data_IF_674081984262
#
_entry.id   IF_674081984262
#
_cell.length_a   1.000
_cell.length_b   1.000
_cell.length_c   1.000
_cell.angle_alpha   90.00
_cell.angle_beta   90.00
_cell.angle_gamma   90.00
#
_symmetry.space_group_name_H-M   'P 1'
#
loop_
_entity.id
_entity.type
_entity.pdbx_description
1 polymer ?
#
# COMPACT_ATOMS: atom_id res chain seq x y z
N UNK A 1 23.01 -21.06 -3.52
CA UNK A 1 22.37 -20.31 -3.76
C UNK A 1 21.04 -19.54 -3.70
N UNK A 2 20.47 -20.37 -2.90
CA UNK A 2 18.89 -19.99 -2.25
C UNK A 2 18.90 -19.13 -1.06
N UNK A 3 20.22 -18.98 0.16
CA UNK A 3 19.53 -18.38 0.84
C UNK A 3 20.25 -16.73 0.76
N UNK A 4 20.50 -16.22 -0.56
CA UNK A 4 21.32 -15.43 -0.91
C UNK A 4 19.91 -14.26 -1.35
N UNK A 5 18.53 -15.25 -2.42
CA UNK A 5 18.03 -14.58 -2.30
C UNK A 5 16.50 -14.33 -1.74
N UNK A 6 16.41 -15.18 -0.93
CA UNK A 6 15.99 -14.76 0.39
C UNK A 6 15.97 -13.53 1.35
N UNK A 7 17.95 -13.54 1.98
CA UNK A 7 18.33 -12.50 2.15
C UNK A 7 18.00 -10.95 1.65
N UNK A 8 18.40 -11.01 0.35
CA UNK A 8 18.44 -9.90 -0.60
C UNK A 8 17.19 -9.58 -0.69
N UNK A 9 15.76 -10.19 -0.98
CA UNK A 9 14.31 -9.90 -0.65
C UNK A 9 13.96 -9.42 0.38
N UNK A 10 14.36 -9.54 1.57
CA UNK A 10 14.67 -9.42 3.19
C UNK A 10 14.80 -8.12 3.66
N UNK A 11 16.34 -8.16 2.74
CA UNK A 11 16.80 -6.49 3.10
C UNK A 11 16.15 -5.10 2.29
N UNK A 12 15.22 -6.13 1.02
CA UNK A 12 14.66 -4.85 0.24
C UNK A 12 13.56 -4.53 0.90
N UNK A 13 12.73 -5.42 1.52
CA UNK A 13 11.42 -5.28 2.49
C UNK A 13 11.75 -4.41 3.00
N UNK A 14 13.32 -3.88 3.74
CA UNK A 14 12.73 -3.26 4.95
C UNK A 14 12.75 -1.33 4.11
N UNK A 15 12.16 -0.09 4.90
CA UNK A 15 11.46 0.76 3.90
C UNK A 15 12.98 1.55 4.15
N UNK A 16 13.74 1.26 5.22
CA UNK A 16 15.18 2.24 5.12
C UNK A 16 16.52 1.79 4.03
N UNK A 17 16.63 0.28 3.69
CA UNK A 17 16.97 0.29 2.77
C UNK A 17 16.73 0.48 1.30
N UNK A 18 15.35 0.64 1.52
CA UNK A 18 14.46 0.72 0.04
C UNK A 18 14.95 2.10 -0.82
N UNK A 19 14.37 2.68 0.73
CA UNK A 19 14.74 4.59 0.24
C UNK A 19 16.11 5.16 -0.09
N UNK A 20 17.15 4.20 0.94
CA UNK A 20 18.59 4.52 0.24
C UNK A 20 18.89 3.72 -0.96
N UNK A 21 18.49 2.62 -1.58
CA UNK A 21 18.52 1.85 -2.73
C UNK A 21 18.05 2.81 -3.97
N UNK A 22 16.81 3.32 -3.68
CA UNK A 22 16.72 4.08 -4.99
C UNK A 22 17.28 5.45 -5.07
N UNK A 23 17.35 6.07 -3.77
CA UNK A 23 18.78 6.97 -3.88
C UNK A 23 19.59 7.37 -4.80
N UNK A 24 20.08 6.03 -4.38
CA UNK A 24 21.37 5.87 -4.97
C UNK A 24 20.83 4.72 -6.86
N UNK A 25 19.80 4.73 -6.83
CA UNK A 25 19.47 5.11 -8.46
C UNK A 25 18.87 6.44 -8.80
N UNK A 26 18.84 7.05 -7.95
CA UNK A 26 18.62 8.33 -8.46
C UNK A 26 19.65 8.93 -9.11
N UNK A 27 20.82 9.18 -7.67
CA UNK A 27 21.99 9.82 -8.15
C UNK A 27 22.93 9.05 -9.22
N UNK A 28 22.72 7.64 -8.97
CA UNK A 28 23.19 6.85 -10.74
C UNK A 28 22.77 7.24 -11.88
N UNK A 29 21.54 8.01 -11.82
CA UNK A 29 20.95 8.24 -12.95
C UNK A 29 21.32 9.67 -13.14
N UNK A 30 21.48 10.74 -12.31
CA UNK A 30 21.84 11.94 -12.27
C UNK A 30 23.47 12.08 -13.15
N UNK A 31 24.00 11.43 -12.01
CA UNK A 31 25.66 11.56 -12.78
C UNK A 31 26.00 10.54 -14.10
N UNK A 32 24.83 9.62 -14.43
CA UNK A 32 25.12 9.11 -15.75
C UNK A 32 24.71 10.10 -17.24
N UNK A 33 22.96 10.96 -16.78
CA UNK A 33 22.63 11.88 -17.95
C UNK A 33 23.55 13.00 -17.54
N UNK A 34 24.70 13.36 -16.44
CA UNK A 34 25.52 14.58 -16.83
C UNK A 34 26.21 13.88 -17.43
N UNK A 35 27.04 12.79 -17.10
CA UNK A 35 28.29 11.91 -17.77
C UNK A 35 27.77 12.01 -19.35
N UNK A 36 26.53 11.61 -20.28
CA UNK A 36 26.24 11.76 -21.05
C UNK A 36 26.48 13.27 -21.75
N UNK A 37 25.84 14.59 -21.17
CA UNK A 37 25.51 15.64 -21.35
C UNK A 37 27.64 16.28 -21.73
N UNK A 38 27.78 15.53 -20.94
CA UNK A 38 29.55 15.87 -21.15
C UNK A 38 30.45 15.30 -22.33
N UNK A 39 29.62 13.90 -22.66
CA UNK A 39 30.42 13.22 -23.38
C UNK A 39 29.51 13.32 -25.28
N UNK A 40 28.43 13.70 -25.48
CA UNK A 40 27.54 13.37 -26.31
C UNK A 40 27.45 14.86 -27.02
N UNK A 41 28.33 15.78 -26.76
CA UNK A 41 28.12 17.49 -27.24
C UNK A 41 26.80 17.85 -28.01
N UNK A 42 25.49 17.56 -27.64
CA UNK A 42 24.29 17.60 -28.07
C UNK A 42 24.11 18.50 -28.09
N UNK A 43 24.52 20.04 -27.73
CA UNK A 43 23.91 21.16 -27.33
C UNK A 43 24.18 22.45 -27.18
N UNK A 44 26.01 22.16 -27.48
CA UNK A 44 26.79 23.38 -27.25
C UNK A 44 27.99 22.83 -28.41
N UNK A 45 28.40 24.75 -28.60
CA UNK A 45 30.02 24.37 -29.78
C UNK A 45 30.92 24.83 -28.44
N UNK A 46 32.15 24.11 -28.46
CA UNK A 46 33.17 24.27 -28.08
C UNK A 46 34.01 25.64 -28.07
N UNK A 47 34.60 25.98 -27.27
CA UNK A 47 35.74 27.31 -27.78
C UNK A 47 36.51 26.88 -28.44
N UNK A 48 36.85 27.32 -29.69
CA UNK A 48 37.84 26.85 -30.59
C UNK A 48 39.73 27.73 -29.95
N UNK A 49 39.45 28.10 -28.79
CA UNK A 49 40.34 28.92 -28.27
C UNK A 49 41.17 27.88 -26.81
N UNK A 50 41.91 27.60 -27.01
CA UNK A 50 42.26 26.59 -25.79
C UNK A 50 42.37 26.87 -24.40
N UNK A 51 42.61 28.55 -24.11
CA UNK A 51 42.45 29.12 -22.63
C UNK A 51 40.84 29.12 -22.29
N UNK A 52 39.99 29.62 -23.37
CA UNK A 52 38.39 30.01 -23.45
C UNK A 52 37.68 28.59 -22.65
N UNK A 53 38.20 27.32 -23.64
CA UNK A 53 38.21 26.27 -24.01
C UNK A 53 38.28 25.29 -22.34
N UNK A 54 39.31 25.80 -21.53
CA UNK A 54 39.70 25.34 -20.23
C UNK A 54 38.71 25.67 -19.03
N UNK A 55 38.36 27.43 -19.74
CA UNK A 55 37.31 27.80 -18.58
C UNK A 55 36.11 27.90 -18.50
N UNK A 56 35.70 27.18 -19.75
CA UNK A 56 34.36 26.56 -20.56
C UNK A 56 34.46 25.55 -19.39
N UNK A 57 34.97 24.15 -19.53
CA UNK A 57 34.87 23.03 -18.89
C UNK A 57 35.01 22.80 -17.92
N UNK A 58 35.78 23.91 -16.45
CA UNK A 58 36.11 24.24 -14.85
C UNK A 58 34.47 24.86 -14.62
N UNK A 59 33.92 25.62 -15.42
CA UNK A 59 32.31 25.64 -15.09
C UNK A 59 31.69 24.92 -15.27
N UNK A 60 31.88 23.87 -16.18
CA UNK A 60 30.76 22.32 -16.39
C UNK A 60 31.10 21.85 -15.28
N UNK A 61 32.30 21.44 -14.65
CA UNK A 61 32.84 20.84 -13.75
C UNK A 61 32.12 21.43 -11.97
N UNK A 62 32.68 22.71 -11.81
CA UNK A 62 32.14 23.26 -10.94
C UNK A 62 30.49 23.29 -10.86
N UNK A 63 29.88 23.71 -12.13
CA UNK A 63 28.35 23.66 -11.61
C UNK A 63 27.61 22.21 -11.47
N UNK A 64 28.46 21.62 -12.58
CA UNK A 64 27.89 20.02 -12.21
C UNK A 64 28.30 18.79 -10.79
N UNK A 65 29.23 19.43 -9.86
CA UNK A 65 29.68 18.97 -8.36
C UNK A 65 28.89 19.94 -7.43
N UNK A 66 28.55 20.88 -7.74
CA UNK A 66 27.67 21.84 -6.46
C UNK A 66 26.44 21.57 -6.77
N UNK A 67 25.76 21.28 -8.24
CA UNK A 67 24.23 20.69 -8.52
C UNK A 67 24.45 19.28 -8.06
N UNK A 68 25.46 18.32 -7.77
CA UNK A 68 25.02 16.92 -7.83
C UNK A 68 24.90 17.23 -5.62
N UNK A 69 25.75 18.11 -4.99
CA UNK A 69 25.46 17.78 -4.06
C UNK A 69 24.04 18.39 -3.04
N UNK A 70 23.76 19.61 -4.22
CA UNK A 70 22.52 19.93 -3.85
C UNK A 70 21.65 19.02 -4.28
N UNK A 71 21.52 17.95 -4.97
CA UNK A 71 20.61 17.57 -5.88
C UNK A 71 20.55 16.12 -4.36
N UNK A 72 21.95 15.84 -4.30
CA UNK A 72 21.87 14.65 -2.63
C UNK A 72 21.17 15.07 -1.68
N UNK A 73 21.39 16.31 -1.36
CA UNK A 73 20.68 16.92 0.34
C UNK A 73 18.99 17.05 0.04
N UNK A 74 18.72 17.21 -1.19
CA UNK A 74 17.45 16.92 -1.46
C UNK A 74 16.53 15.86 -1.38
N UNK A 75 17.10 14.67 -2.23
CA UNK A 75 16.77 13.30 -1.64
C UNK A 75 17.06 12.79 -0.45
N UNK A 76 18.29 13.27 0.18
CA UNK A 76 18.67 12.72 1.95
C UNK A 76 16.86 13.36 2.69
N UNK A 77 16.28 14.86 2.07
CA UNK A 77 15.73 15.41 2.53
C UNK A 77 14.38 14.49 2.50
N UNK A 78 14.15 14.19 0.99
CA UNK A 78 13.05 13.41 0.81
C UNK A 78 12.91 11.73 1.81
N UNK A 79 14.19 11.30 1.69
CA UNK A 79 13.89 10.44 2.68
C UNK A 79 13.99 10.51 3.93
N UNK A 80 14.48 11.48 4.77
CA UNK A 80 13.97 12.25 6.18
C UNK A 80 12.54 11.96 5.87
N UNK A 81 11.77 12.69 5.30
CA UNK A 81 10.21 13.08 5.45
C UNK A 81 9.64 11.54 5.24
N UNK A 82 10.09 11.10 4.17
CA UNK A 82 9.16 9.84 4.02
C UNK A 82 9.32 8.67 5.28
N UNK A 83 10.21 8.92 6.17
CA UNK A 83 10.26 8.32 7.47
C UNK A 83 9.45 8.95 8.54
N UNK A 84 9.28 10.15 8.51
CA UNK A 84 8.55 11.16 9.53
C UNK A 84 7.42 10.67 9.55
N UNK A 85 6.10 10.21 8.51
CA UNK A 85 5.23 10.09 8.05
C UNK A 85 4.31 11.87 7.60
N UNK A 86 5.23 11.97 7.59
CA UNK A 86 4.48 13.56 7.03
C UNK A 86 4.42 13.68 5.29
N UNK A 87 3.60 14.24 4.97
CA UNK A 87 2.84 14.29 3.60
C UNK A 87 3.92 14.24 2.10
N UNK A 88 4.37 13.09 1.95
CA UNK A 88 5.07 12.42 0.70
C UNK A 88 4.44 13.65 -0.39
N UNK A 89 3.06 14.13 -0.74
CA UNK A 89 2.80 14.71 -1.82
C UNK A 89 3.18 16.22 -2.05
N UNK A 90 2.93 17.16 -0.60
CA UNK A 90 3.51 18.45 -0.45
C UNK A 90 4.96 18.27 -0.72
N UNK A 91 5.93 17.37 -0.15
CA UNK A 91 7.35 17.18 -0.86
C UNK A 91 7.81 17.14 -2.03
N UNK A 92 6.60 16.01 -3.08
CA UNK A 92 7.18 16.34 -4.26
C UNK A 92 6.65 17.17 -5.01
N UNK A 93 5.49 18.13 -4.45
CA UNK A 93 5.51 19.05 -5.14
C UNK A 93 6.79 20.61 -5.03
N UNK A 94 7.23 20.24 -4.13
CA UNK A 94 8.30 21.21 -4.18
C UNK A 94 9.40 21.05 -5.01
N UNK A 95 9.58 19.65 -5.18
CA UNK A 95 11.04 19.11 -5.58
C UNK A 95 12.08 19.53 -6.87
N UNK A 96 10.43 20.01 -7.71
CA UNK A 96 10.99 21.28 -8.75
C UNK A 96 12.08 21.81 -8.84
N UNK A 97 11.02 23.04 -7.67
CA UNK A 97 11.72 24.32 -7.11
C UNK A 97 12.61 24.12 -6.65
N UNK A 98 13.00 23.06 -5.86
CA UNK A 98 14.55 22.80 -5.13
C UNK A 98 15.28 22.54 -6.39
N UNK A 99 15.22 21.67 -6.84
CA UNK A 99 16.33 21.61 -8.09
C UNK A 99 16.89 22.66 -9.05
N UNK A 100 15.74 23.32 -9.32
CA UNK A 100 15.85 24.83 -10.33
C UNK A 100 16.72 25.71 -9.44
N UNK A 101 16.26 25.66 -7.71
CA UNK A 101 16.68 26.44 -6.24
C UNK A 101 18.00 25.95 -6.92
N UNK A 102 18.57 24.81 -6.97
CA UNK A 102 20.28 24.13 -7.11
C UNK A 102 21.05 24.18 -8.26
N UNK A 103 19.98 24.73 -9.23
CA UNK A 103 20.88 25.48 -10.52
C UNK A 103 20.84 26.53 -10.62
N UNK A 104 20.39 27.42 -9.82
CA UNK A 104 20.42 29.08 -9.93
C UNK A 104 21.71 28.54 -8.95
N UNK A 105 21.49 28.27 -7.43
CA UNK A 105 23.13 27.86 -6.54
C UNK A 105 24.31 27.48 -7.36
N UNK A 106 24.29 26.81 -8.07
CA UNK A 106 24.95 26.44 -9.04
C UNK A 106 26.08 27.31 -10.04
N UNK A 107 24.84 27.99 -10.74
CA UNK A 107 25.67 28.99 -11.41
C UNK A 107 26.21 30.67 -10.49
N UNK A 108 25.63 30.73 -9.46
CA UNK A 108 25.72 31.92 -8.60
C UNK A 108 27.34 31.33 -7.93
N UNK A 109 27.55 30.05 -7.44
CA UNK A 109 28.78 29.70 -6.99
C UNK A 109 29.88 30.20 -8.12
N UNK A 110 29.45 29.49 -9.73
CA UNK A 110 30.55 29.67 -10.40
C UNK A 110 30.91 31.24 -10.79
N UNK A 111 29.66 31.77 -10.75
CA UNK A 111 29.91 33.05 -11.08
C UNK A 111 30.78 33.63 -10.09
N UNK A 112 30.92 33.27 -8.60
CA UNK A 112 31.46 34.24 -7.33
C UNK A 112 33.16 33.56 -7.87
N UNK A 113 33.07 32.46 -8.20
CA UNK A 113 34.92 31.61 -8.31
C UNK A 113 35.16 31.83 -9.33
N UNK A 114 34.30 32.54 -10.21
CA UNK A 114 35.25 33.16 -11.74
C UNK A 114 35.38 34.58 -11.52
N UNK A 115 34.67 35.68 -11.16
CA UNK A 115 34.87 36.76 -10.60
C UNK A 115 36.42 36.99 -9.32
N UNK A 116 36.04 35.82 -8.70
CA UNK A 116 36.85 35.81 -7.30
C UNK A 116 38.18 35.28 -7.93
N UNK A 117 38.24 34.74 -9.27
CA UNK A 117 39.77 34.50 -9.80
C UNK A 117 40.33 36.08 -10.20
N UNK A 118 39.40 36.43 -10.98
CA UNK A 118 39.52 37.86 -11.90
C UNK A 118 40.09 39.13 -10.83
N UNK A 119 39.56 38.80 -9.63
CA UNK A 119 39.79 39.42 -8.51
C UNK A 119 41.61 39.57 -7.98
N UNK A 120 41.78 38.33 -7.83
CA UNK A 120 43.04 37.87 -7.28
C UNK A 120 44.07 37.69 -8.40
N UNK A 121 43.98 37.80 -9.81
CA UNK A 121 44.63 38.48 -10.63
C UNK A 121 44.87 39.95 -10.37
N UNK A 122 43.84 40.67 -10.34
CA UNK A 122 43.92 41.98 -10.43
C UNK A 122 44.68 42.61 -9.32
N UNK A 123 44.57 41.95 -7.99
CA UNK A 123 45.33 42.36 -6.57
C UNK A 123 46.56 41.67 -6.29
N UNK A 124 46.70 40.03 -7.31
CA UNK A 124 48.10 39.37 -6.44
C UNK A 124 49.15 39.77 -7.38
N UNK A 125 48.25 40.65 -9.00
CA UNK A 125 49.17 40.47 -10.09
C UNK A 125 49.86 38.72 -10.77
N UNK A 126 48.99 37.92 -10.21
CA UNK A 126 49.19 36.27 -10.86
C UNK A 126 48.34 35.66 -11.99
N UNK A 127 48.06 36.63 -12.90
CA UNK A 127 47.30 36.69 -14.10
C UNK A 127 46.73 37.86 -14.88
N UNK A 128 46.69 38.01 -16.59
CA UNK A 128 46.24 38.88 -16.86
C UNK A 128 44.58 38.88 -16.73
N UNK A 129 43.71 40.18 -16.07
CA UNK A 129 42.00 40.15 -16.25
C UNK A 129 41.70 40.19 -17.38
N UNK A 130 41.01 38.61 -17.56
CA UNK A 130 40.19 39.11 -18.51
C UNK A 130 38.87 38.54 -18.53
N UNK A 131 37.86 39.56 -18.74
CA UNK A 131 36.51 39.13 -18.23
C UNK A 131 35.95 38.53 -19.48
N UNK A 132 36.39 38.02 -20.53
CA UNK A 132 36.19 36.71 -21.38
C UNK A 132 36.13 35.44 -21.01
N UNK A 133 37.02 35.32 -20.15
CA UNK A 133 36.95 33.95 -19.00
C UNK A 133 35.66 34.14 -18.02
N UNK A 134 35.42 34.61 -17.33
CA UNK A 134 34.47 34.75 -16.73
C UNK A 134 32.94 34.28 -17.97
N UNK A 135 32.93 35.10 -18.54
CA UNK A 135 31.79 34.45 -19.51
C UNK A 135 31.98 33.47 -20.60
N UNK A 136 33.01 32.59 -20.68
CA UNK A 136 33.48 31.01 -20.96
C UNK A 136 32.94 30.72 -19.82
N UNK A 137 33.55 30.58 -18.53
CA UNK A 137 33.04 29.75 -17.29
C UNK A 137 31.64 29.95 -16.94
N UNK A 138 31.20 30.67 -17.35
CA UNK A 138 29.22 31.32 -17.45
C UNK A 138 28.48 30.03 -18.49
N UNK A 139 29.09 30.34 -19.23
CA UNK A 139 28.59 29.39 -20.43
C UNK A 139 28.97 28.21 -20.31
N UNK A 140 29.84 27.97 -19.70
CA UNK A 140 29.79 26.28 -19.81
C UNK A 140 29.23 25.98 -18.68
N UNK A 141 28.62 26.78 -17.58
CA UNK A 141 28.11 26.18 -16.41
C UNK A 141 26.47 25.85 -17.20
N UNK A 142 26.08 27.24 -17.86
CA UNK A 142 24.91 27.45 -18.70
C UNK A 142 24.46 25.92 -19.09
N UNK A 143 25.50 25.12 -19.89
CA UNK A 143 25.17 24.28 -21.07
C UNK A 143 24.66 23.01 -20.07
N UNK A 144 24.53 22.93 -18.75
CA UNK A 144 24.02 21.92 -17.64
C UNK A 144 22.60 21.91 -17.61
N UNK A 145 21.96 23.16 -17.92
CA UNK A 145 20.27 23.15 -17.87
C UNK A 145 19.88 22.39 -18.49
N UNK A 146 19.87 21.90 -19.47
CA UNK A 146 19.13 20.93 -20.21
C UNK A 146 19.23 19.24 -19.47
N UNK A 147 20.54 19.23 -19.18
CA UNK A 147 20.75 17.79 -18.61
C UNK A 147 19.89 17.88 -17.04
N UNK A 148 19.73 18.97 -16.29
CA UNK A 148 18.84 19.15 -15.19
C UNK A 148 17.56 19.60 -15.42
N UNK A 149 16.97 19.81 -16.44
CA UNK A 149 16.02 19.59 -16.91
C UNK A 149 15.11 18.34 -16.90
N UNK A 150 16.43 17.15 -17.77
CA UNK A 150 16.46 16.25 -17.76
C UNK A 150 16.16 15.37 -16.32
N UNK A 151 17.09 15.31 -15.51
CA UNK A 151 16.78 15.25 -14.34
C UNK A 151 15.81 15.02 -13.34
N UNK A 152 15.35 16.78 -13.29
CA UNK A 152 14.21 17.21 -12.88
C UNK A 152 12.53 16.66 -13.66
N UNK A 153 12.66 16.29 -14.94
CA UNK A 153 11.33 15.42 -15.18
C UNK A 153 11.14 13.98 -15.07
N UNK A 154 12.67 13.37 -14.91
CA UNK A 154 12.66 11.92 -14.23
C UNK A 154 12.74 11.36 -12.75
N UNK A 155 13.01 12.41 -11.74
CA UNK A 155 13.12 12.73 -10.67
C UNK A 155 11.80 11.83 -9.80
N UNK A 156 10.51 12.67 -10.29
CA UNK A 156 9.14 12.51 -10.00
C UNK A 156 8.59 11.32 -10.30
N UNK A 157 9.03 10.42 -11.35
CA UNK A 157 8.19 9.46 -12.10
C UNK A 157 9.38 8.34 -11.23
N UNK A 158 10.05 8.40 -10.62
CA UNK A 158 11.05 7.44 -10.02
C UNK A 158 10.76 7.29 -8.82
N UNK A 159 10.02 8.49 -8.11
CA UNK A 159 9.79 8.18 -6.90
C UNK A 159 8.25 7.36 -6.30
N UNK A 160 7.48 7.11 -7.26
CA UNK A 160 6.27 6.12 -6.79
C UNK A 160 7.00 4.94 -7.44
N UNK A 161 8.06 4.43 -7.82
CA UNK A 161 8.27 3.21 -8.40
C UNK A 161 8.85 2.48 -6.36
N UNK A 162 8.36 3.12 -5.63
CA UNK A 162 8.42 2.61 -4.02
C UNK A 162 7.17 2.13 -4.27
N UNK A 163 5.84 2.60 -4.19
CA UNK A 163 5.04 1.64 -4.75
C UNK A 163 4.17 0.12 -5.88
N UNK A 164 5.65 0.23 -7.07
CA UNK A 164 5.53 -0.78 -7.64
C UNK A 164 6.57 -1.74 -6.85
N UNK A 165 7.68 -1.52 -6.44
CA UNK A 165 8.45 -2.24 -5.51
C UNK A 165 7.58 -3.11 -4.32
N UNK A 166 6.16 -2.41 -3.83
CA UNK A 166 5.98 -3.39 -2.94
C UNK A 166 4.63 -4.13 -3.27
N UNK A 167 4.05 -4.33 -4.64
CA UNK A 167 3.34 -5.20 -5.62
C UNK A 167 3.32 -6.23 -4.99
N UNK A 168 4.67 -6.90 -5.49
CA UNK A 168 5.01 -8.54 -5.15
C UNK A 168 4.48 -8.86 -4.05
N UNK A 169 4.88 -8.02 -2.37
CA UNK A 169 4.72 -8.32 -1.20
C UNK A 169 3.11 -8.17 -0.66
N UNK A 170 2.52 -7.10 -1.31
CA UNK A 170 1.22 -7.16 -1.57
C UNK A 170 0.41 -8.39 -1.85
N UNK A 171 0.60 -8.63 -2.89
CA UNK A 171 0.27 -10.01 -3.78
C UNK A 171 0.45 -11.53 -3.17
N UNK A 172 1.87 -11.27 -2.46
CA UNK A 172 2.07 -12.75 -1.85
C UNK A 172 1.57 -12.95 -0.36
N UNK A 173 1.72 -11.64 0.26
CA UNK A 173 1.03 -11.56 1.66
C UNK A 173 -0.74 -11.91 1.15
N UNK A 174 -1.42 -11.69 0.46
CA UNK A 174 -2.39 -12.14 0.44
C UNK A 174 -2.70 -13.63 0.21
N UNK A 175 -2.06 -13.88 -0.43
CA UNK A 175 -2.30 -15.39 -1.16
C UNK A 175 -1.58 -15.96 0.11
N UNK A 176 -0.68 -15.73 1.08
CA UNK A 176 -0.56 -16.79 2.32
C UNK A 176 -1.43 -16.65 3.34
N UNK A 177 -1.93 -15.55 3.29
CA UNK A 177 -2.98 -15.05 4.44
C UNK A 177 -4.47 -15.88 3.91
N UNK A 178 -4.96 -15.90 2.50
CA UNK A 178 -5.74 -16.41 2.42
C UNK A 178 -6.13 -17.89 2.04
N UNK A 179 -4.58 -18.83 2.29
CA UNK A 179 -4.36 -19.91 2.27
C UNK A 179 -4.69 -20.37 3.39
N UNK A 180 -4.14 -19.39 4.66
CA UNK A 180 -4.07 -20.10 5.72
C UNK A 180 -5.80 -19.98 6.45
N UNK A 181 -6.18 -18.95 6.07
CA UNK A 181 -7.89 -18.87 6.53
C UNK A 181 -8.69 -20.11 5.64
N UNK A 182 -8.24 -20.62 4.68
CA UNK A 182 -9.11 -22.26 3.88
C UNK A 182 -8.40 -22.86 4.96
N UNK A 183 -7.36 -23.44 5.18
CA UNK A 183 -7.23 -24.39 5.85
C UNK A 183 -7.39 -24.45 7.30
N UNK A 184 -7.85 -23.20 7.63
CA UNK A 184 -8.25 -22.96 9.20
C UNK A 184 -9.62 -23.37 9.15
N UNK A 185 -10.09 -22.72 8.12
CA UNK A 185 -11.59 -23.75 8.16
C UNK A 185 -11.86 -24.99 7.57
N UNK A 186 -11.28 -25.39 6.63
CA UNK A 186 -11.56 -26.53 5.94
C UNK A 186 -11.28 -27.52 7.80
N UNK A 187 -10.66 -27.21 8.38
CA UNK A 187 -10.12 -28.11 9.44
C UNK A 187 -11.24 -27.52 10.83
N UNK A 188 -11.91 -26.50 10.82
CA UNK A 188 -13.25 -26.50 11.58
C UNK A 188 -14.31 -26.98 11.28
N UNK A 189 -14.46 -26.97 9.48
CA UNK A 189 -15.30 -27.76 9.20
C UNK A 189 -15.42 -29.50 9.62
N UNK A 190 -14.24 -29.99 9.63
CA UNK A 190 -14.26 -31.63 9.66
C UNK A 190 -14.51 -31.99 11.52
N UNK A 191 -14.15 -30.87 11.99
CA UNK A 191 -13.89 -31.39 13.55
C UNK A 191 -15.76 -31.30 13.75
N UNK A 192 -16.47 -30.43 13.13
CA UNK A 192 -18.30 -30.30 13.38
C UNK A 192 -18.91 -31.74 12.63
N UNK A 193 -18.21 -32.00 11.29
CA UNK A 193 -18.81 -33.34 10.33
C UNK A 193 -18.49 -34.52 11.04
N UNK A 194 -17.33 -34.63 11.83
CA UNK A 194 -16.91 -36.18 12.44
C UNK A 194 -17.16 -36.54 13.69
N UNK A 195 -18.64 -35.27 14.32
CA UNK A 195 -18.72 -35.67 15.73
C UNK A 195 -20.14 -36.36 16.22
N UNK A 196 -20.82 -37.37 15.44
CA UNK A 196 -21.49 -38.48 15.98
C UNK A 196 -23.03 -37.66 16.26
N UNK A 197 -23.21 -36.78 16.52
CA UNK A 197 -24.30 -35.83 17.52
C UNK A 197 -24.83 -35.18 16.54
N UNK A 198 -26.74 -35.02 16.86
CA UNK A 198 -27.21 -34.34 15.98
C UNK A 198 -26.79 -32.68 15.76
N UNK A 199 -26.88 -31.82 14.72
CA UNK A 199 -26.07 -30.33 14.65
C UNK A 199 -27.28 -29.34 15.87
N UNK A 200 -26.65 -29.12 16.83
CA UNK A 200 -27.80 -27.82 17.44
C UNK A 200 -27.72 -26.66 17.13
N UNK A 201 -26.75 -26.20 16.20
CA UNK A 201 -26.48 -24.63 15.35
C UNK A 201 -26.76 -25.13 14.21
N UNK A 202 -27.33 -24.13 13.34
CA UNK A 202 -27.19 -23.87 11.69
C UNK A 202 -26.84 -22.57 11.58
N UNK A 203 -25.13 -22.55 11.01
CA UNK A 203 -24.47 -21.19 10.64
C UNK A 203 -24.92 -20.99 9.00
N UNK A 204 -25.29 -20.12 8.88
CA UNK A 204 -25.54 -19.54 7.66
C UNK A 204 -24.58 -18.08 7.11
N UNK A 205 -23.65 -18.64 6.48
CA UNK A 205 -22.38 -17.90 6.21
C UNK A 205 -21.76 -18.00 5.06
N UNK A 206 -21.54 -17.01 4.29
CA UNK A 206 -20.85 -16.99 2.78
C UNK A 206 -19.27 -16.54 3.11
N UNK A 207 -19.13 -15.97 4.21
CA UNK A 207 -17.55 -15.39 4.30
C UNK A 207 -16.79 -16.09 5.13
N UNK A 208 -15.69 -16.88 4.52
CA UNK A 208 -14.98 -17.90 5.34
C UNK A 208 -14.10 -17.65 6.56
N UNK A 209 -13.96 -16.25 6.99
CA UNK A 209 -13.60 -15.88 8.18
C UNK A 209 -14.37 -15.75 8.99
N UNK A 210 -15.71 -15.15 8.87
CA UNK A 210 -16.54 -15.15 10.02
C UNK A 210 -17.42 -16.50 9.92
N UNK A 211 -17.61 -17.05 9.09
CA UNK A 211 -17.84 -19.07 8.76
C UNK A 211 -16.61 -19.43 10.34
N UNK A 212 -15.67 -19.51 10.03
CA UNK A 212 -14.65 -20.01 10.74
C UNK A 212 -14.76 -19.25 12.36
N UNK A 213 -14.87 -17.87 12.51
CA UNK A 213 -15.32 -17.22 13.69
C UNK A 213 -15.95 -18.14 14.78
N UNK A 214 -17.35 -18.13 13.95
CA UNK A 214 -19.19 -18.42 14.39
C UNK A 214 -18.20 -20.47 14.67
N UNK A 215 -18.01 -20.91 13.98
CA UNK A 215 -17.65 -22.63 13.91
C UNK A 215 -16.11 -22.72 15.05
N UNK A 216 -15.68 -21.71 15.36
CA UNK A 216 -14.61 -21.97 16.35
C UNK A 216 -15.32 -21.37 17.75
N UNK A 217 -16.25 -20.86 18.01
CA UNK A 217 -17.17 -20.51 19.08
C UNK A 217 -17.82 -21.13 19.35
N UNK A 218 -18.77 -22.41 18.46
CA UNK A 218 -19.58 -23.04 19.17
C UNK A 218 -18.85 -24.51 19.41
N UNK A 219 -17.26 -25.13 18.77
CA UNK A 219 -16.75 -25.68 19.52
C UNK A 219 -16.32 -25.28 20.98
N UNK A 220 -16.04 -23.78 21.06
CA UNK A 220 -15.66 -24.07 22.91
C UNK A 220 -16.53 -23.62 23.45
N UNK A 221 -17.62 -23.34 23.29
CA UNK A 221 -18.81 -23.31 23.59
C UNK A 221 -19.50 -25.15 23.47
N UNK A 222 -18.92 -25.89 23.05
CA UNK A 222 -19.24 -27.73 23.32
C UNK A 222 -20.96 -27.84 22.48
N UNK A 223 -21.15 -26.54 21.18
CA UNK A 223 -22.31 -27.10 20.02
C UNK A 223 -21.48 -27.30 19.35
N UNK A 224 -22.46 -28.59 18.63
CA UNK A 224 -22.20 -28.72 17.42
C UNK A 224 -22.84 -27.90 16.30
N UNK A 225 -21.86 -27.52 14.83
CA UNK A 225 -22.72 -26.79 14.06
C UNK A 225 -22.82 -27.45 13.06
N UNK A 226 -23.83 -27.19 11.95
CA UNK A 226 -23.65 -26.83 10.95
C UNK A 226 -24.06 -26.02 9.98
N UNK A 227 -22.71 -26.05 9.00
CA UNK A 227 -22.26 -24.74 8.17
C UNK A 227 -22.70 -25.14 6.73
N UNK A 228 -23.49 -23.90 6.28
CA UNK A 228 -23.88 -23.70 4.95
C UNK A 228 -24.21 -22.46 4.27
N UNK A 229 -23.86 -22.51 3.41
CA UNK A 229 -23.40 -21.00 2.61
C UNK A 229 -24.25 -20.40 1.64
N UNK A 230 -25.24 -21.43 1.66
CA UNK A 230 -26.16 -20.26 0.82
C UNK A 230 -27.88 -20.64 1.86
N UNK A 231 -28.96 -19.92 1.16
CA UNK A 231 -30.32 -19.64 1.97
C UNK A 231 -31.04 -20.72 1.52
N UNK A 232 -30.26 -21.34 0.18
CA UNK A 232 -31.26 -22.59 0.01
C UNK A 232 -31.23 -23.98 0.82
N UNK A 233 -29.64 -24.00 1.00
CA UNK A 233 -29.23 -25.08 1.74
C UNK A 233 -29.64 -24.78 3.28
N UNK A 234 -30.03 -23.72 3.46
CA UNK A 234 -30.38 -23.12 4.94
C UNK A 234 -31.70 -23.57 5.14
N UNK A 235 -32.69 -23.25 3.97
CA UNK A 235 -34.16 -23.94 4.11
C UNK A 235 -34.43 -25.44 3.70
N UNK A 236 -33.25 -25.88 3.29
CA UNK A 236 -33.84 -26.97 3.28
C UNK A 236 -33.38 -27.98 4.73
N UNK A 237 -31.71 -27.69 4.93
CA UNK A 237 -31.66 -28.53 6.55
C UNK A 237 -32.36 -27.97 7.55
N UNK A 238 -32.84 -26.70 7.54
CA UNK A 238 -33.77 -25.92 8.90
C UNK A 238 -34.79 -26.90 8.83
N UNK A 239 -35.59 -26.86 8.22
CA UNK A 239 -36.54 -27.85 7.63
C UNK A 239 -37.16 -29.26 8.13
N UNK A 240 -35.38 -29.95 7.67
CA UNK A 240 -35.36 -31.15 8.01
C UNK A 240 -34.69 -31.04 9.41
N UNK A 241 -34.33 -30.63 10.44
CA UNK A 241 -33.86 -30.17 11.65
C UNK A 241 -34.36 -29.94 12.28
N UNK A 242 -35.79 -29.19 12.13
CA UNK A 242 -36.69 -28.40 13.68
C UNK A 242 -36.75 -29.37 14.62
N UNK A 243 -36.55 -30.53 14.93
CA UNK A 243 -36.40 -30.75 16.59
C UNK A 243 -35.27 -30.75 16.86
N UNK A 244 -34.29 -30.42 16.33
CA UNK A 244 -32.31 -30.50 17.20
C UNK A 244 -31.70 -29.24 16.91
N UNK A 245 -32.18 -28.41 15.82
CA UNK A 245 -31.48 -27.28 16.11
C UNK A 245 -32.51 -26.11 17.08
N UNK A 246 -31.36 -25.33 17.61
CA UNK A 246 -31.47 -24.38 18.74
C UNK A 246 -31.01 -23.43 18.84
N UNK A 247 -30.07 -22.91 17.40
CA UNK A 247 -29.42 -21.66 17.32
C UNK A 247 -29.54 -21.71 16.19
N UNK A 248 -30.01 -20.43 14.95
CA UNK A 248 -29.44 -20.35 14.15
C UNK A 248 -28.81 -19.16 13.72
N UNK A 249 -27.19 -18.72 13.83
CA UNK A 249 -26.25 -17.96 13.52
C UNK A 249 -26.35 -17.62 11.52
N UNK A 250 -27.10 -16.18 11.58
CA UNK A 250 -27.62 -15.81 10.16
C UNK A 250 -27.07 -15.01 9.72
N UNK A 251 -26.00 -14.91 8.24
CA UNK A 251 -25.63 -13.65 7.84
C UNK A 251 -26.74 -13.10 6.90
N UNK A 252 -27.07 -11.49 6.87
CA UNK A 252 -27.69 -10.73 6.47
C UNK A 252 -27.54 -11.01 4.67
N UNK A 253 -25.99 -10.58 4.62
CA UNK A 253 -25.71 -10.88 3.44
C UNK A 253 -25.19 -12.46 2.89
N UNK A 254 -25.92 -13.45 2.21
CA UNK A 254 -25.46 -14.49 1.83
C UNK A 254 -26.13 -14.77 0.19
N UNK A 255 -24.92 -15.46 -0.39
CA UNK A 255 -25.26 -15.79 -1.92
C UNK A 255 -26.54 -16.18 -1.37
N UNK A 256 -27.56 -16.23 -2.49
CA UNK A 256 -29.11 -16.96 -3.00
C UNK A 256 -28.23 -17.84 -4.28
N UNK A 257 -28.85 -18.83 -4.39
CA UNK A 257 -29.14 -20.18 -5.06
C UNK A 257 -28.35 -19.83 -6.62
N UNK A 258 -27.59 -20.74 -7.21
CA UNK A 258 -26.99 -20.48 -8.71
C UNK A 258 -27.77 -19.92 -10.06
N UNK A 259 -29.14 -19.54 -9.35
CA UNK A 259 -30.00 -19.03 -10.30
C UNK A 259 -30.39 -17.61 -10.06
N UNK A 260 -29.40 -16.78 -9.92
CA UNK A 260 -29.63 -15.42 -9.80
C UNK A 260 -30.29 -14.26 -9.20
N UNK A 261 -31.24 -15.62 -7.99
CA UNK A 261 -32.39 -14.73 -7.66
C UNK A 261 -31.12 -14.15 -6.34
N UNK A 262 -31.09 -12.43 -6.16
CA UNK A 262 -31.00 -12.00 -4.80
C UNK A 262 -31.65 -12.28 -3.83
N UNK A 263 -31.94 -12.98 -2.67
CA UNK A 263 -32.47 -13.56 -1.74
C UNK A 263 -31.35 -12.95 -0.56
N UNK A 264 -31.73 -11.83 0.40
CA UNK A 264 -30.96 -11.74 1.12
C UNK A 264 -31.70 -12.64 2.87
N UNK A 265 -30.63 -12.67 3.88
CA UNK A 265 -30.77 -13.33 4.99
C UNK A 265 -31.86 -12.74 5.75
N UNK A 266 -32.61 -11.54 5.68
CA UNK A 266 -33.83 -10.79 5.29
C UNK A 266 -34.73 -11.25 4.84
N UNK A 267 -34.53 -11.21 3.61
CA UNK A 267 -35.61 -11.81 2.66
C UNK A 267 -36.24 -13.11 3.59
N UNK A 268 -35.26 -13.96 3.53
CA UNK A 268 -35.65 -15.15 4.34
C UNK A 268 -36.08 -15.40 5.56
N UNK A 269 -35.38 -14.56 6.30
CA UNK A 269 -36.49 -14.64 7.77
C UNK A 269 -37.84 -14.01 7.59
N UNK A 270 -37.83 -12.92 6.66
CA UNK A 270 -39.49 -12.49 6.30
C UNK A 270 -40.37 -13.78 5.99
N UNK A 271 -39.51 -14.74 4.79
CA UNK A 271 -40.70 -15.62 4.21
C UNK A 271 -40.74 -16.91 5.81
N UNK A 272 -39.91 -16.81 6.29
CA UNK A 272 -39.85 -17.79 7.52
C UNK A 272 -40.90 -16.89 8.31
N UNK A 273 -41.12 -16.18 8.65
CA UNK A 273 -42.07 -15.55 9.59
C UNK A 273 -43.76 -16.23 9.16
N UNK A 274 -43.93 -16.34 7.95
CA UNK A 274 -45.23 -16.81 7.78
C UNK A 274 -45.39 -18.34 8.10
N UNK A 275 -44.55 -19.15 8.64
CA UNK A 275 -44.67 -20.25 8.38
C UNK A 275 -45.16 -20.58 9.81
N UNK A 276 -45.95 -21.44 10.12
CA UNK A 276 -46.61 -22.06 10.97
C UNK A 276 -44.80 -22.24 12.11
N UNK A 277 -44.50 -23.52 11.62
CA UNK A 277 -43.55 -23.57 12.95
C UNK A 277 -42.24 -22.29 13.28
N UNK A 278 -42.41 -21.67 11.89
CA UNK A 278 -41.43 -20.17 12.88
C UNK A 278 -42.08 -19.24 14.35
N UNK A 279 -43.56 -19.41 13.69
CA UNK A 279 -43.96 -18.41 15.24
C UNK A 279 -43.68 -19.54 16.36
N UNK A 280 -43.73 -20.59 16.08
CA UNK A 280 -43.99 -21.32 17.55
C UNK A 280 -42.16 -21.99 17.36
N UNK A 281 -41.79 -21.28 17.06
CA UNK A 281 -39.95 -21.90 17.02
C UNK A 281 -39.08 -21.91 18.23
N UNK A 282 -38.58 -22.90 18.66
CA UNK A 282 -37.81 -23.33 19.60
C UNK A 282 -36.59 -23.22 19.88
N UNK A 283 -36.14 -21.95 18.99
CA UNK A 283 -34.60 -21.81 18.57
C UNK A 283 -34.86 -20.57 18.14
N UNK A 284 -33.62 -20.18 18.78
CA UNK A 284 -32.79 -18.72 18.64
C UNK A 284 -32.78 -18.41 17.51
N UNK A 285 -32.55 -16.97 16.95
CA UNK A 285 -32.32 -16.16 15.71
C UNK A 285 -31.37 -15.22 16.23
N UNK A 286 -30.19 -15.47 15.59
CA UNK A 286 -29.10 -14.35 15.54
C UNK A 286 -28.19 -13.91 14.54
N UNK A 287 -28.57 -12.61 13.94
CA UNK A 287 -28.07 -12.57 12.80
C UNK A 287 -26.76 -11.46 12.93
N UNK A 288 -25.93 -11.68 12.27
CA UNK A 288 -24.51 -11.21 12.27
C UNK A 288 -24.59 -10.30 10.98
N UNK A 289 -24.49 -9.32 11.00
CA UNK A 289 -24.16 -8.43 9.90
C UNK A 289 -23.09 -7.13 9.65
N UNK A 290 -22.60 -6.83 8.59
CA UNK A 290 -21.94 -5.19 8.86
C UNK A 290 -22.37 -4.05 8.85
N UNK A 291 -24.19 -4.24 8.12
CA UNK A 291 -24.83 -2.99 7.78
C UNK A 291 -26.49 -3.63 8.32
N UNK A 292 -26.36 -3.62 9.77
CA UNK A 292 -27.81 -3.58 10.82
C UNK A 292 -28.89 -2.96 10.60
N UNK A 293 -28.64 -1.74 10.16
CA UNK A 293 -29.82 -0.63 9.47
C UNK A 293 -30.50 -1.06 8.35
N UNK A 294 -29.74 -2.61 7.41
CA UNK A 294 -30.78 -2.76 6.33
C UNK A 294 -31.54 -3.91 6.75
N UNK A 295 -31.92 -4.57 7.94
CA UNK A 295 -32.94 -5.08 8.21
C UNK A 295 -34.22 -4.90 8.26
N UNK A 296 -34.25 -3.90 8.33
CA UNK A 296 -35.93 -2.92 8.23
C UNK A 296 -36.80 -4.33 9.62
N UNK A 297 -37.97 -4.73 8.93
CA UNK A 297 -38.73 -5.38 9.27
C UNK A 297 -38.01 -6.74 9.87
N UNK A 298 -36.94 -7.35 9.45
CA UNK A 298 -36.98 -8.49 10.06
C UNK A 298 -36.03 -8.78 11.36
N UNK A 299 -35.59 -7.43 11.48
CA UNK A 299 -35.42 -7.25 13.15
C UNK A 299 -36.11 -7.55 13.97
N UNK A 300 -37.34 -7.52 14.02
CA UNK A 300 -38.96 -8.32 14.98
C UNK A 300 -38.73 -9.58 15.12
N UNK A 301 -38.14 -10.27 13.77
CA UNK A 301 -38.12 -11.68 14.03
C UNK A 301 -36.59 -12.29 14.58
N UNK A 302 -35.51 -11.27 15.52
CA UNK A 302 -34.23 -11.49 15.21
C UNK A 302 -34.06 -11.62 17.16
N UNK A 303 -33.68 -12.63 17.59
CA UNK A 303 -33.46 -12.74 19.16
C UNK A 303 -32.09 -11.71 19.41
N UNK A 304 -31.02 -11.97 18.96
CA UNK A 304 -29.49 -11.20 18.94
C UNK A 304 -29.41 -10.41 17.08
N UNK A 305 -28.99 -9.01 17.15
CA UNK A 305 -27.82 -8.33 15.96
C UNK A 305 -27.00 -8.52 16.40
N UNK A 306 -25.98 -9.00 15.75
CA UNK A 306 -24.44 -8.69 15.88
C UNK A 306 -23.59 -8.18 14.59
N UNK A 307 -22.80 -6.73 14.93
CA UNK A 307 -22.26 -6.08 13.91
C UNK A 307 -21.01 -7.27 14.08
N UNK A 308 -20.53 -6.51 12.56
CA UNK A 308 -19.59 -7.32 12.09
C UNK A 308 -18.37 -6.12 11.66
N UNK A 309 -17.36 -6.77 12.65
CA UNK A 309 -16.90 -7.45 13.52
C UNK A 309 -17.35 -7.68 14.63
N UNK A 310 -17.97 -8.88 15.10
CA UNK A 310 -18.60 -9.27 16.68
C UNK A 310 -17.40 -10.02 17.17
N UNK A 311 -18.12 -9.72 18.78
CA UNK A 311 -17.37 -10.27 19.85
C UNK A 311 -18.00 -11.52 20.28
N UNK A 312 -17.05 -12.54 20.89
CA UNK A 312 -17.76 -13.57 20.83
C UNK A 312 -18.58 -13.74 22.45
N UNK A 313 -18.01 -12.84 23.03
CA UNK A 313 -18.06 -12.38 23.99
C UNK A 313 -19.60 -12.09 24.32
N UNK A 314 -20.26 -11.31 23.42
CA UNK A 314 -21.54 -10.81 23.71
C UNK A 314 -22.46 -12.22 22.98
N UNK A 315 -22.10 -12.98 22.29
CA UNK A 315 -23.33 -14.48 21.87
C UNK A 315 -22.92 -15.01 23.12
N UNK A 316 -22.13 -15.35 23.86
CA UNK A 316 -21.60 -16.17 24.92
C UNK A 316 -22.75 -15.39 25.91
N UNK A 317 -22.69 -14.41 26.23
CA UNK A 317 -23.81 -13.82 27.31
C UNK A 317 -25.15 -13.74 26.77
N UNK A 318 -25.62 -13.87 25.70
CA UNK A 318 -26.86 -13.58 25.46
C UNK A 318 -27.23 -15.45 25.30
N UNK A 319 -26.81 -16.24 24.83
CA UNK A 319 -26.63 -17.74 24.92
C UNK A 319 -26.90 -17.85 26.43
N UNK A 320 -26.45 -17.41 27.82
CA UNK A 320 -25.91 -18.02 28.71
C UNK A 320 -27.73 -17.45 29.42
N UNK A 321 -27.85 -16.14 29.11
CA UNK A 321 -29.63 -16.13 29.39
C UNK A 321 -30.51 -16.47 28.99
N UNK A 322 -30.09 -17.51 28.04
CA UNK A 322 -31.20 -18.28 27.16
C UNK A 322 -30.89 -20.07 27.63
N UNK A 323 -30.36 -20.09 28.72
CA UNK A 323 -30.24 -21.90 29.08
C UNK A 323 -29.36 -22.26 28.00
N UNK A 324 -28.45 -21.61 27.45
CA UNK A 324 -26.91 -22.71 26.70
C UNK A 324 -25.65 -22.90 27.99
#
# INVERSE_FOLDING_TARGET
>A
MQCWSAKFSQALAHPRTRGWLHAGLLMLGAVGALAAFFHLKLWYELPTEPDKLQHFLVGRWLAAGVFLVAYFAIISRVLLVARTGRSLTRMLLIVPILLAGGLFLALAIVLLCAVGKEGLDLVGGFGSVEWLDVSATLAGAATLAPAVALIMACTPVFIPLDLLMQLPRLMFADMRTGLQTIDIYVRASREHADGGRPAAVLLVEDDIVCATTAMNFCRVVGLRCHHVSSIAEADTFLRAHLKTIRLVLLDNFVRADDRGRNITGRDWLLALKALPFFQQRRFLVVVISGHTSLLGQAAEQVDLVLQKPWQPRQLLQFLKQHGF
#
